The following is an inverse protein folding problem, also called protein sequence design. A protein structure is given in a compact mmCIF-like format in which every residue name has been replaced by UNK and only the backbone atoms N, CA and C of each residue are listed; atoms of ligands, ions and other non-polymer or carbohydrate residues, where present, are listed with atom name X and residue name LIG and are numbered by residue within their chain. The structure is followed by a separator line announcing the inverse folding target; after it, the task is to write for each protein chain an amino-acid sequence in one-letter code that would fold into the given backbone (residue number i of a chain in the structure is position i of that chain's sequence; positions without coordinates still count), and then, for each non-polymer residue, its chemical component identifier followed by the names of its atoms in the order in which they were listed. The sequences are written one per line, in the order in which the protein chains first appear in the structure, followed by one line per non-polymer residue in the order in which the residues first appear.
data_IF_542980509318
#
_entry.id   IF_542980509318
#
_cell.length_a   1.000
_cell.length_b   1.000
_cell.length_c   1.000
_cell.angle_alpha   90.00
_cell.angle_beta   90.00
_cell.angle_gamma   90.00
#
_symmetry.space_group_name_H-M   'P 1'
#
loop_
_entity.id
_entity.type
_entity.pdbx_description
1 polymer ?
#
# COMPACT_ATOMS: atom_id res chain seq x y z
N UNK A 1 12.51 -6.89 -8.01
CA UNK A 1 12.54 -5.94 -6.87
C UNK A 1 12.89 -6.42 -5.68
N UNK A 2 13.29 -5.04 -5.16
CA UNK A 2 14.01 -6.12 -3.58
C UNK A 2 13.23 -6.32 -2.75
N UNK A 3 13.05 -7.33 -1.51
CA UNK A 3 12.38 -7.35 -0.63
C UNK A 3 12.75 -7.15 1.12
N UNK A 4 12.01 -5.99 1.36
CA UNK A 4 11.81 -5.80 3.16
C UNK A 4 10.92 -6.36 3.85
N UNK A 5 11.78 -6.79 5.16
CA UNK A 5 10.98 -6.46 6.27
C UNK A 5 10.26 -5.66 7.32
N UNK A 6 9.38 -5.65 7.17
CA UNK A 6 8.70 -4.39 8.54
C UNK A 6 7.97 -5.07 9.64
N UNK A 7 7.74 -4.68 10.07
CA UNK A 7 6.91 -5.27 11.82
C UNK A 7 5.95 -4.19 12.10
N UNK A 8 4.85 -4.62 12.10
CA UNK A 8 3.58 -4.14 12.28
C UNK A 8 2.62 -4.73 13.52
N UNK A 9 2.34 -4.28 14.44
CA UNK A 9 1.83 -4.91 15.49
C UNK A 9 2.24 -5.74 16.18
N UNK A 10 4.10 -5.93 16.42
CA UNK A 10 4.84 -7.21 16.72
C UNK A 10 4.67 -8.11 15.44
N UNK A 11 4.10 -8.46 14.50
CA UNK A 11 4.15 -9.46 13.56
C UNK A 11 5.23 -8.88 12.29
N UNK A 12 5.87 -9.68 11.56
CA UNK A 12 6.83 -9.30 10.47
C UNK A 12 6.07 -9.62 9.32
N UNK A 13 6.31 -8.84 8.45
CA UNK A 13 5.78 -9.04 6.86
C UNK A 13 6.94 -9.02 6.12
N UNK A 14 6.92 -9.72 4.84
CA UNK A 14 7.64 -9.24 4.17
C UNK A 14 6.74 -8.52 2.79
N UNK A 15 7.72 -7.28 2.60
CA UNK A 15 7.22 -6.68 1.67
C UNK A 15 7.93 -6.35 0.53
N UNK A 16 7.14 -5.96 -0.44
CA UNK A 16 7.94 -5.40 -1.62
C UNK A 16 8.46 -4.17 -1.73
N UNK A 17 9.84 -3.85 -1.79
CA UNK A 17 10.00 -1.99 -1.96
C UNK A 17 10.11 -1.46 -3.28
N UNK A 18 9.05 -0.93 -3.41
CA UNK A 18 8.41 0.03 -4.58
C UNK A 18 8.96 1.53 -4.31
N UNK A 19 9.95 1.41 -3.83
CA UNK A 19 10.16 3.13 -3.59
C UNK A 19 10.65 3.82 -5.21
N UNK A 20 10.97 3.68 -5.62
CA UNK A 20 11.57 3.54 -7.31
C UNK A 20 10.60 3.30 -8.41
N UNK A 21 11.04 3.02 -9.51
CA UNK A 21 10.49 2.90 -11.23
C UNK A 21 8.99 2.38 -11.09
N UNK A 22 9.40 1.53 -9.76
CA UNK A 22 8.10 0.01 -10.10
C UNK A 22 7.29 0.52 -9.02
N UNK A 23 6.82 1.58 -8.68
CA UNK A 23 5.58 2.29 -7.91
C UNK A 23 4.57 1.95 -8.10
N UNK A 24 4.46 2.46 -9.21
CA UNK A 24 2.96 2.34 -10.06
C UNK A 24 2.39 0.79 -10.15
N UNK A 25 3.08 -0.07 -9.76
CA UNK A 25 2.29 -1.41 -9.57
C UNK A 25 1.90 -1.91 -8.49
N UNK A 26 2.69 -1.11 -7.29
CA UNK A 26 2.40 -1.77 -5.77
C UNK A 26 1.76 -3.40 -5.68
N UNK A 27 0.74 -3.64 -5.44
CA UNK A 27 0.28 -5.42 -5.12
C UNK A 27 -0.27 -5.62 -6.48
N UNK A 28 -0.43 -4.84 -7.18
CA UNK A 28 -1.91 -5.29 -8.78
C UNK A 28 -1.10 -6.43 -9.09
N UNK A 29 -1.54 -7.61 -9.11
CA UNK A 29 -1.75 -9.13 -9.41
C UNK A 29 -0.53 -9.54 -8.60
N UNK A 30 -0.42 -8.77 -7.77
CA UNK A 30 0.91 -9.95 -6.91
C UNK A 30 -0.15 -10.74 -5.65
N UNK A 31 0.31 -12.01 -5.56
CA UNK A 31 -0.22 -12.87 -5.18
C UNK A 31 0.60 -13.50 -3.96
N UNK A 32 1.68 -13.25 -4.29
CA UNK A 32 2.95 -13.90 -2.86
C UNK A 32 3.41 -13.07 -1.71
N UNK A 33 3.52 -11.83 -2.08
CA UNK A 33 4.03 -11.23 -1.05
C UNK A 33 2.74 -10.73 -0.22
N UNK A 34 3.77 -9.62 0.66
CA UNK A 34 2.16 -10.07 2.33
C UNK A 34 2.16 -8.21 2.04
N UNK A 35 2.39 -7.86 1.49
CA UNK A 35 2.43 -6.04 0.98
C UNK A 35 3.19 -5.42 0.22
N UNK A 36 3.32 -4.42 0.03
CA UNK A 36 4.45 -3.35 -0.60
C UNK A 36 4.22 -1.73 0.01
N UNK A 37 5.67 -1.35 -0.29
CA UNK A 37 6.08 0.04 0.42
C UNK A 37 6.26 0.79 -0.72
N UNK A 38 5.40 2.01 -0.92
CA UNK A 38 5.05 2.52 -2.16
C UNK A 38 6.06 3.91 -2.12
N UNK A 39 6.67 4.61 -2.88
CA UNK A 39 6.64 6.29 -2.48
C UNK A 39 5.72 6.94 -3.72
N UNK A 40 4.71 7.26 -2.81
CA UNK A 40 3.46 7.73 -3.28
C UNK A 40 2.50 8.52 -1.99
N UNK A 41 1.70 9.62 -2.10
CA UNK A 41 0.85 10.18 -1.37
C UNK A 41 -0.31 9.86 -1.72
N UNK A 42 -0.51 9.26 -2.93
CA UNK A 42 -2.04 8.85 -3.75
C UNK A 42 -1.99 7.65 -4.37
N UNK A 43 -2.62 6.47 -3.73
CA UNK A 43 -2.84 5.49 -4.81
C UNK A 43 -4.42 4.76 -5.08
N UNK A 44 -4.22 4.65 -6.02
CA UNK A 44 -5.31 4.10 -6.79
C UNK A 44 -4.80 2.79 -7.08
N UNK A 45 -5.90 1.68 -6.40
CA UNK A 45 -5.98 0.12 -6.17
C UNK A 45 -6.50 -0.92 -7.31
N UNK A 46 -6.55 -0.25 -8.55
CA UNK A 46 -7.56 -1.12 -9.71
C UNK A 46 -7.49 -2.58 -9.67
N UNK A 47 -7.81 -3.70 -9.25
CA UNK A 47 -7.50 -5.49 -9.25
C UNK A 47 -6.40 -5.76 -8.03
N UNK A 48 -6.32 -4.91 -7.05
CA UNK A 48 -6.46 -5.32 -5.76
C UNK A 48 -7.15 -6.29 -4.91
N UNK A 49 -6.77 -7.23 -3.98
CA UNK A 49 -6.96 -7.58 -3.20
C UNK A 49 -7.61 -6.61 -2.31
N UNK A 50 -8.32 -6.76 -1.01
CA UNK A 50 -9.02 -5.81 0.26
C UNK A 50 -6.97 -5.75 1.15
N UNK A 51 -6.99 -4.64 0.93
CA UNK A 51 -5.78 -4.03 1.52
C UNK A 51 -5.68 -3.02 2.75
N UNK A 52 -4.87 -2.99 3.63
CA UNK A 52 -4.89 -1.91 4.71
C UNK A 52 -3.71 -1.44 4.41
N UNK A 53 -4.15 0.51 4.40
CA UNK A 53 -3.10 1.10 4.00
C UNK A 53 -2.70 1.95 4.96
N UNK A 54 -1.33 1.75 4.83
CA UNK A 54 -0.22 2.85 5.78
C UNK A 54 0.10 4.08 5.65
N UNK A 55 -0.24 5.36 5.90
CA UNK A 55 0.16 6.59 5.13
C UNK A 55 1.06 7.12 5.70
N UNK A 56 2.75 7.14 5.50
CA UNK A 56 3.20 7.15 5.85
C UNK A 56 4.27 8.66 6.40
N UNK A 57 5.05 9.54 6.69
CA UNK A 57 5.55 10.18 6.62
C UNK A 57 7.12 9.72 6.18
N UNK A 58 7.94 11.16 6.38
CA UNK A 58 9.24 10.78 5.46
C UNK A 58 10.13 10.17 6.18
N UNK A 59 9.70 10.00 7.48
CA UNK A 59 10.56 9.22 8.79
C UNK A 59 9.95 8.07 9.09
N UNK A 60 9.25 6.97 7.66
CA UNK A 60 8.29 6.17 7.86
C UNK A 60 6.84 6.36 9.37
N UNK A 61 6.98 7.39 9.94
CA UNK A 61 5.62 7.52 11.14
C UNK A 61 4.22 7.06 10.71
N UNK A 62 3.60 6.91 10.99
CA UNK A 62 2.36 6.01 10.38
C UNK A 62 1.09 7.62 10.55
N UNK A 63 0.62 8.45 9.56
CA UNK A 63 0.00 9.31 10.13
C UNK A 63 -1.57 9.22 9.90
N UNK A 64 -1.83 7.87 8.85
CA UNK A 64 -3.47 7.42 9.00
C UNK A 64 -3.04 6.14 8.27
N UNK A 65 -4.17 5.49 8.36
CA UNK A 65 -4.11 3.77 8.04
C UNK A 65 -5.87 3.86 7.72
N UNK A 66 -6.21 3.23 6.62
CA UNK A 66 -7.35 3.15 5.49
C UNK A 66 -7.10 1.51 5.45
N UNK A 67 -8.79 1.00 5.94
CA UNK A 67 -9.11 -0.28 4.73
C UNK A 67 -9.31 -0.15 3.68
N UNK A 68 -8.91 -0.58 2.11
CA UNK A 68 -9.53 -0.64 1.63
C UNK A 68 -10.70 -1.19 0.89
N UNK A 69 -11.26 -0.88 0.16
CA UNK A 69 -12.22 -1.71 -0.70
C UNK A 69 -11.75 -2.21 -2.01
N UNK A 70 -12.83 -3.68 -2.07
CA UNK A 70 -12.35 -3.80 -3.40
C UNK A 70 -12.84 -3.13 -4.50
N UNK A 71 -12.29 -3.14 -5.65
CA UNK A 71 -12.45 -2.18 -6.94
C UNK A 71 -13.44 -3.47 -7.58
N UNK A 72 -15.12 -3.05 -7.26
CA UNK A 72 -15.92 -3.63 -8.85
C UNK A 72 -15.98 -2.96 -9.72
N UNK A 73 -16.82 -3.65 -10.74
CA UNK A 73 -17.55 -2.63 -12.01
C UNK A 73 -18.31 -2.23 -11.70
N UNK A 74 -18.82 -1.78 -10.26
CA UNK A 74 -19.11 0.23 -9.95
C UNK A 74 -18.38 0.99 -9.56
N UNK A 75 -18.86 2.25 -10.52
CA UNK A 75 -17.61 3.11 -10.27
C UNK A 75 -17.69 4.09 -8.37
N UNK A 76 -19.11 3.64 -7.81
CA UNK A 76 -18.84 4.17 -6.76
C UNK A 76 -17.60 3.64 -5.83
N UNK A 77 -17.09 2.30 -5.70
CA UNK A 77 -16.19 1.58 -5.37
C UNK A 77 -15.05 1.93 -5.89
N UNK A 78 -14.56 2.73 -7.17
CA UNK A 78 -13.65 3.37 -7.42
C UNK A 78 -13.16 4.62 -6.48
N UNK A 79 -12.32 4.47 -5.88
CA UNK A 79 -12.07 5.32 -4.61
C UNK A 79 -10.07 5.19 -4.62
N UNK A 80 -9.52 7.11 -4.74
CA UNK A 80 -7.86 7.30 -4.85
C UNK A 80 -8.01 7.24 -3.13
N UNK A 81 -7.13 6.74 -2.81
CA UNK A 81 -6.72 6.88 -1.08
C UNK A 81 -5.66 7.43 -0.84
N UNK A 82 -5.79 9.17 -0.63
CA UNK A 82 -4.35 9.87 -0.09
C UNK A 82 -4.44 10.34 0.69
N UNK A 83 -3.42 10.56 1.10
CA UNK A 83 -3.16 11.60 2.42
C UNK A 83 -1.83 12.50 2.07
N UNK A 84 -2.13 13.92 1.89
CA UNK A 84 -1.16 15.11 1.17
C UNK A 84 -0.07 15.23 2.45
N UNK A 85 0.11 14.87 3.49
CA UNK A 85 1.17 14.87 4.30
C UNK A 85 1.81 13.68 4.27
N UNK A 86 1.59 12.77 3.90
CA UNK A 86 2.21 11.33 3.50
C UNK A 86 3.48 11.60 2.68
N UNK A 87 4.41 10.47 2.49
CA UNK A 87 5.46 10.40 1.43
C UNK A 87 5.35 9.14 1.20
N UNK A 88 5.30 8.11 1.84
CA UNK A 88 4.94 6.96 1.62
C UNK A 88 3.37 6.37 1.74
N UNK A 89 3.72 4.95 0.73
CA UNK A 89 2.12 4.09 1.83
C UNK A 89 2.51 2.91 1.70
N UNK A 90 1.98 2.56 2.80
CA UNK A 90 2.76 0.65 2.96
C UNK A 90 1.23 0.59 3.14
N UNK A 91 1.47 -0.74 1.97
CA UNK A 91 -0.04 -1.61 1.48
C UNK A 91 0.62 -3.21 2.55
N UNK A 92 -0.67 -3.68 2.94
CA UNK A 92 -0.71 -5.04 3.64
C UNK A 92 -1.80 -5.66 3.67
N UNK A 93 -1.49 -6.77 3.05
CA UNK A 93 -2.56 -8.04 3.02
C UNK A 93 -2.96 -8.15 4.03
N UNK A 94 -4.64 -8.43 4.07
CA UNK A 94 -5.26 -9.08 5.26
C UNK A 94 -5.02 -10.35 5.63
#
# INVERSE_FOLDING_TARGET
MKMITIKVNGKKYRVKDCRGLSSVMGMMFDKKSSGALIYANSIWMPFCPPLILFFLDEKFKVLSKEKTMPLTLNPKTWRTYSNKKAKYCLEIKV
#
